data_IF_223931590147
#
_entry.id   IF_223931590147
#
_cell.length_a   1.000
_cell.length_b   1.000
_cell.length_c   1.000
_cell.angle_alpha   90.00
_cell.angle_beta   90.00
_cell.angle_gamma   90.00
#
_symmetry.space_group_name_H-M   'P 1'
#
loop_
_entity.id
_entity.type
_entity.pdbx_description
1 polymer ?
#
# COMPACT_ATOMS: atom_id res chain seq x y z
N UNK A 1 1.11 -18.42 -3.61
CA UNK A 1 1.44 -17.18 -3.06
C UNK A 1 0.08 -17.07 -2.08
N UNK A 2 0.41 -16.67 -1.63
CA UNK A 2 -1.05 -16.67 -0.19
C UNK A 2 -1.12 -15.81 0.82
N UNK A 3 -1.73 -14.57 0.58
CA UNK A 3 -1.96 -13.52 1.94
C UNK A 3 -2.78 -13.68 2.41
N UNK A 4 -2.93 -14.42 4.09
CA UNK A 4 -3.79 -15.64 4.84
C UNK A 4 -4.95 -14.11 5.11
N UNK A 5 -6.08 -15.21 5.07
CA UNK A 5 -7.62 -14.40 4.91
C UNK A 5 -7.65 -13.53 5.89
N UNK A 6 -7.17 -13.62 7.15
CA UNK A 6 -7.20 -13.16 8.74
C UNK A 6 -6.63 -11.73 8.14
N UNK A 7 -5.38 -11.57 7.71
CA UNK A 7 -4.48 -10.43 7.17
C UNK A 7 -5.56 -9.59 6.36
N UNK A 8 -5.73 -10.06 5.21
CA UNK A 8 -6.88 -9.26 4.18
C UNK A 8 -7.98 -8.55 4.94
N UNK A 9 -8.43 -9.19 5.68
CA UNK A 9 -9.72 -8.89 6.48
C UNK A 9 -9.33 -7.53 7.35
N UNK A 10 -8.55 -7.72 8.14
CA UNK A 10 -7.85 -6.71 8.86
C UNK A 10 -7.22 -5.31 8.26
N UNK A 11 -6.70 -5.64 7.21
CA UNK A 11 -6.45 -4.82 6.00
C UNK A 11 -7.24 -4.07 5.52
N UNK A 12 -7.98 -4.34 4.98
CA UNK A 12 -9.65 -4.00 4.66
C UNK A 12 -10.36 -2.98 5.23
N UNK A 13 -10.61 -3.33 6.89
CA UNK A 13 -10.99 -3.49 8.06
C UNK A 13 -10.24 -1.81 8.34
N UNK A 14 -9.86 -1.99 7.92
CA UNK A 14 -8.69 -0.13 8.09
C UNK A 14 -9.83 0.97 8.38
N UNK A 15 -9.86 1.90 8.94
CA UNK A 15 -10.70 2.87 8.98
C UNK A 15 -10.15 4.25 8.15
N UNK A 16 -10.86 4.30 7.17
CA UNK A 16 -10.87 4.82 5.74
C UNK A 16 -12.12 5.49 5.10
N UNK A 17 -11.74 6.77 4.26
CA UNK A 17 -13.13 6.76 3.09
C UNK A 17 -12.92 5.76 2.39
N UNK A 18 -12.23 5.66 1.91
CA UNK A 18 -12.19 3.92 0.85
C UNK A 18 -10.39 3.01 1.12
N UNK A 19 -10.83 1.72 0.89
CA UNK A 19 -9.67 0.93 1.16
C UNK A 19 -9.85 0.39 -0.20
N UNK A 20 -8.99 0.36 -1.15
CA UNK A 20 -8.61 -1.02 -2.11
C UNK A 20 -7.31 -1.86 -1.70
N UNK A 21 -7.89 -3.17 -2.26
CA UNK A 21 -7.02 -4.30 -1.73
C UNK A 21 -7.21 -5.05 -2.94
N UNK A 22 -6.32 -5.25 -3.79
CA UNK A 22 -6.33 -6.25 -4.86
C UNK A 22 -5.27 -7.07 -4.83
N UNK A 23 -5.62 -8.73 -4.76
CA UNK A 23 -4.29 -9.36 -5.17
C UNK A 23 -3.98 -10.39 -6.88
N UNK A 24 -2.92 -10.47 -7.11
CA UNK A 24 -3.26 -11.11 -8.98
C UNK A 24 -2.15 -12.06 -8.56
N UNK A 25 -3.33 -13.58 -8.98
CA UNK A 25 -2.12 -14.56 -8.57
C UNK A 25 -1.01 -15.02 -9.95
N UNK A 26 -1.54 -13.90 -10.61
CA UNK A 26 -0.27 -14.13 -11.75
C UNK A 26 0.84 -12.40 -11.45
N UNK A 27 2.22 -13.05 -11.64
CA UNK A 27 2.85 -11.62 -11.77
C UNK A 27 2.77 -10.72 -13.10
N UNK A 28 2.52 -9.36 -12.78
CA UNK A 28 2.62 -8.37 -14.14
C UNK A 28 4.31 -7.78 -14.11
N UNK A 29 4.15 -7.72 -14.99
CA UNK A 29 5.50 -6.89 -14.68
C UNK A 29 5.55 -4.94 -15.00
N UNK A 30 4.45 -4.56 -14.52
CA UNK A 30 4.59 -3.06 -14.42
C UNK A 30 3.75 -2.81 -13.05
N UNK A 31 3.47 -1.52 -12.84
CA UNK A 31 2.57 -1.22 -11.34
C UNK A 31 1.19 -0.59 -12.14
N UNK A 32 1.71 0.01 -13.53
CA UNK A 32 0.45 0.70 -13.33
C UNK A 32 -0.88 -0.41 -14.08
N UNK A 33 -0.56 -1.86 -14.70
CA UNK A 33 -1.19 -2.72 -14.74
C UNK A 33 -2.26 -3.16 -13.42
N UNK A 34 -1.02 -3.10 -12.41
CA UNK A 34 -1.82 -3.48 -10.89
C UNK A 34 -3.12 -1.97 -10.42
N UNK A 35 -2.22 -1.03 -11.01
CA UNK A 35 -2.85 -0.08 -10.47
C UNK A 35 -4.39 0.23 -10.83
N UNK A 36 -4.50 -0.29 -12.24
CA UNK A 36 -5.39 -0.31 -13.19
C UNK A 36 -6.46 -1.47 -12.76
N UNK A 37 -5.81 -2.84 -12.34
CA UNK A 37 -6.85 -3.92 -12.01
C UNK A 37 -7.20 -3.54 -10.80
N UNK A 38 -6.99 -2.81 -9.70
CA UNK A 38 -7.34 -2.45 -8.57
C UNK A 38 -8.52 -1.43 -8.89
N UNK A 39 -9.01 -0.67 -9.80
CA UNK A 39 -9.84 0.40 -10.21
C UNK A 39 -8.80 1.58 -9.93
N UNK A 40 -7.69 1.99 -9.88
CA UNK A 40 -6.79 2.98 -9.41
C UNK A 40 -6.23 3.51 -11.03
N UNK A 41 -6.04 4.97 -10.94
CA UNK A 41 -5.65 5.50 -12.20
C UNK A 41 -3.77 5.28 -12.41
N UNK A 42 -3.21 4.98 -13.13
CA UNK A 42 -2.09 4.79 -13.49
C UNK A 42 -1.23 5.85 -13.13
N UNK A 43 0.29 5.87 -12.46
CA UNK A 43 0.79 6.81 -12.46
C UNK A 43 2.02 7.08 -13.32
N UNK A 44 2.48 5.82 -14.22
CA UNK A 44 3.74 5.67 -15.10
C UNK A 44 4.45 5.99 -14.06
N UNK A 45 5.67 7.72 -14.60
CA UNK A 45 7.00 8.08 -14.18
C UNK A 45 6.47 7.99 -12.79
N UNK A 46 5.95 8.45 -11.88
CA UNK A 46 5.25 9.50 -11.06
C UNK A 46 5.46 7.99 -9.61
N UNK A 47 5.60 6.71 -10.00
CA UNK A 47 5.73 5.65 -9.24
C UNK A 47 7.15 5.49 -8.61
N UNK A 48 7.29 5.41 -7.08
CA UNK A 48 8.70 5.56 -6.25
C UNK A 48 8.98 4.24 -5.87
N UNK A 49 9.75 3.78 -6.65
CA UNK A 49 10.71 2.48 -6.85
C UNK A 49 11.54 2.63 -4.75
N UNK A 50 10.83 1.56 -4.32
CA UNK A 50 11.90 1.27 -2.43
C UNK A 50 12.27 -0.03 -2.44
N UNK A 51 13.15 0.14 -1.69
CA UNK A 51 12.97 -1.06 -1.08
C UNK A 51 12.34 -1.93 -0.03
N UNK A 52 12.32 -3.26 0.64
CA UNK A 52 11.49 -3.70 1.34
C UNK A 52 11.60 -3.22 2.06
N UNK A 53 12.34 -3.04 3.20
CA UNK A 53 12.41 -1.81 4.52
C UNK A 53 11.60 -0.86 4.91
N UNK A 54 11.70 0.14 4.04
CA UNK A 54 11.09 1.29 3.50
C UNK A 54 9.31 0.89 3.17
N UNK A 55 9.20 -0.03 1.94
CA UNK A 55 7.90 -0.42 1.82
C UNK A 55 7.15 -1.27 2.75
N UNK A 56 7.64 -2.17 4.02
CA UNK A 56 6.98 -2.21 5.32
C UNK A 56 7.10 -1.11 6.16
N UNK A 57 8.11 -0.13 6.17
CA UNK A 57 7.70 1.42 7.47
C UNK A 57 6.70 2.10 6.84
N UNK A 58 6.15 2.27 5.32
CA UNK A 58 5.19 2.76 4.74
C UNK A 58 3.98 2.54 4.82
N UNK A 59 4.11 1.02 4.74
CA UNK A 59 2.46 0.65 4.67
C UNK A 59 2.18 -0.09 6.55
N UNK A 60 3.45 -0.02 7.01
CA UNK A 60 2.60 0.60 8.84
C UNK A 60 2.72 1.89 9.02
N UNK A 61 3.04 3.07 8.33
CA UNK A 61 2.76 4.25 8.42
C UNK A 61 0.98 4.49 8.41
N UNK A 62 1.07 4.57 6.64
CA UNK A 62 -0.64 4.01 6.39
C UNK A 62 -1.36 3.44 7.28
N UNK A 63 -1.38 2.29 7.86
CA UNK A 63 -2.16 1.36 8.47
C UNK A 63 -2.09 2.16 10.09
N UNK A 64 -1.41 3.02 10.27
CA UNK A 64 -1.24 3.73 11.29
C UNK A 64 -2.17 4.85 11.75
N UNK A 65 -1.99 5.81 11.03
CA UNK A 65 -2.51 6.69 11.08
C UNK A 65 -3.35 7.02 9.81
N UNK A 66 -4.22 8.16 9.66
CA UNK A 66 -5.14 8.99 8.55
C UNK A 66 -4.07 9.67 7.90
N UNK A 67 -4.56 9.98 6.78
CA UNK A 67 -3.57 10.60 5.35
C UNK A 67 -4.43 12.32 5.80
N UNK A 68 -4.58 12.89 6.72
CA UNK A 68 -5.35 13.99 6.76
C UNK A 68 -5.02 14.71 7.97
N UNK A 69 -5.16 14.32 9.03
CA UNK A 69 -4.46 14.82 10.92
C UNK A 69 -3.52 13.79 11.06
N UNK A 70 -3.27 12.81 10.70
CA UNK A 70 -2.36 11.83 11.46
C UNK A 70 -3.13 10.89 12.56
N UNK A 71 -4.14 11.00 12.64
CA UNK A 71 -5.15 10.33 14.03
C UNK A 71 -4.13 9.34 13.65
N UNK A 72 -4.26 8.18 14.51
CA UNK A 72 -4.38 7.19 15.30
C UNK A 72 -5.53 6.17 14.84
N UNK A 73 -5.19 5.62 13.58
CA UNK A 73 -6.20 4.66 12.99
C UNK A 73 -6.10 3.33 13.97
N UNK A 74 -5.10 2.74 13.95
CA UNK A 74 -4.46 1.48 14.59
C UNK A 74 -3.37 1.31 15.70
N UNK A 75 -3.13 0.53 16.45
CA UNK A 75 -1.80 0.78 17.61
C UNK A 75 -0.87 0.12 16.25
N UNK A 76 0.60 1.08 16.49
CA UNK A 76 1.43 0.92 16.08
C UNK A 76 2.04 -0.75 15.62
N UNK A 77 2.29 -1.44 16.94
CA UNK A 77 2.31 -2.96 16.66
C UNK A 77 1.65 -3.56 16.01
N UNK A 78 0.05 -3.23 16.28
CA UNK A 78 -0.44 -4.14 14.76
C UNK A 78 -0.33 -3.54 13.29
N UNK A 79 0.15 -2.49 13.14
CA UNK A 79 0.15 -2.04 11.79
C UNK A 79 1.88 -2.86 11.39
N UNK A 80 2.89 -2.61 12.36
CA UNK A 80 3.94 -3.49 12.05
C UNK A 80 3.89 -4.83 11.61
N UNK A 81 3.14 -5.40 12.09
CA UNK A 81 2.48 -6.75 12.32
C UNK A 81 1.68 -7.15 11.04
N UNK A 82 0.81 -6.23 10.36
CA UNK A 82 -0.23 -6.68 9.13
C UNK A 82 0.70 -6.19 8.28
N UNK A 83 1.89 -4.94 8.16
CA UNK A 83 3.06 -4.60 6.99
C UNK A 83 3.63 -5.69 7.26
N UNK A 84 4.41 -6.25 8.09
CA UNK A 84 5.50 -7.14 7.55
C UNK A 84 4.63 -8.80 6.78
N UNK A 85 3.43 -8.94 7.04
CA UNK A 85 2.72 -10.10 6.67
C UNK A 85 2.28 -9.49 5.75
N UNK A 86 1.42 -8.65 5.08
CA UNK A 86 1.65 -8.63 4.10
C UNK A 86 2.85 -8.70 2.80
N UNK A 87 4.17 -7.79 3.27
CA UNK A 87 5.42 -7.40 2.52
C UNK A 87 5.99 -9.36 2.41
N UNK A 88 6.15 -9.92 3.50
CA UNK A 88 6.30 -11.41 3.27
C UNK A 88 5.73 -12.79 2.72
N UNK A 89 4.40 -12.21 2.33
CA UNK A 89 3.80 -13.16 1.48
C UNK A 89 3.94 -13.06 -0.16
N UNK A 90 4.55 -12.11 -0.54
CA UNK A 90 5.41 -11.92 -1.99
C UNK A 90 6.54 -12.75 -2.20
N UNK A 91 7.13 -13.27 -1.01
CA UNK A 91 8.41 -13.85 -1.31
C UNK A 91 9.63 -12.95 -0.68
N UNK A 92 10.98 -13.39 -0.81
CA UNK A 92 12.14 -13.13 -0.20
C UNK A 92 12.72 -11.89 -1.33
N UNK A 93 12.87 -12.73 -2.58
CA UNK A 93 14.06 -12.54 -3.97
C UNK A 93 13.12 -12.07 -4.80
N UNK A 94 13.56 -11.54 -5.64
CA UNK A 94 12.62 -11.12 -6.86
C UNK A 94 11.37 -10.17 -6.98
N UNK A 95 11.81 -9.28 -5.72
CA UNK A 95 10.11 -8.77 -5.03
C UNK A 95 10.41 -7.03 -5.57
N UNK A 96 10.00 -6.42 -6.28
CA UNK A 96 9.71 -4.56 -6.75
C UNK A 96 8.64 -4.67 -5.73
N UNK A 97 8.68 -3.12 -5.25
CA UNK A 97 7.78 -2.09 -4.25
C UNK A 97 7.76 -0.93 -5.06
N UNK A 98 6.57 -0.32 -4.88
CA UNK A 98 6.49 1.57 -5.34
C UNK A 98 5.87 2.01 -4.65
N UNK A 99 5.64 2.86 -4.43
CA UNK A 99 4.54 4.00 -3.97
C UNK A 99 4.21 5.22 -4.63
N UNK A 100 3.32 6.02 -4.28
CA UNK A 100 3.09 7.02 -4.89
C UNK A 100 4.13 8.47 -3.67
N UNK A 101 4.94 8.18 -3.20
CA UNK A 101 5.55 8.94 -2.27
C UNK A 101 7.08 8.89 -2.08
N UNK A 102 7.77 9.68 -1.82
CA UNK A 102 9.02 9.81 -1.40
C UNK A 102 9.01 10.08 0.17
N UNK A 103 7.81 10.25 0.33
CA UNK A 103 7.83 10.83 2.14
C UNK A 103 7.24 9.18 2.41
N UNK A 104 6.90 9.29 4.00
CA UNK A 104 6.32 8.30 5.03
C UNK A 104 5.05 9.18 5.32
N UNK A 105 4.12 8.01 5.20
CA UNK A 105 2.51 8.69 5.40
C UNK A 105 2.14 9.37 6.89
N UNK A 106 3.07 8.68 7.40
CA UNK A 106 2.81 9.15 9.14
C UNK A 106 3.82 10.43 10.07
N UNK A 107 4.56 11.15 8.76
CA UNK A 107 5.44 11.78 9.06
C UNK A 107 4.84 13.48 8.13
N UNK A 108 5.41 14.98 9.02
CA UNK A 108 5.15 15.75 7.98
C UNK A 108 5.88 16.57 7.95
N UNK A 109 6.29 17.19 6.51
CA UNK A 109 5.27 16.86 5.28
C UNK A 109 5.04 15.72 4.74
N UNK A 110 3.81 15.52 4.14
CA UNK A 110 3.74 14.49 3.62
C UNK A 110 3.33 14.60 1.97
N UNK A 111 4.10 14.88 1.11
CA UNK A 111 3.98 14.57 -0.42
C UNK A 111 3.54 13.71 -1.13
N UNK A 112 2.65 13.36 -2.21
CA UNK A 112 2.35 12.25 -2.79
C UNK A 112 1.72 12.61 -4.39
N UNK A 113 2.00 11.73 -5.29
CA UNK A 113 0.89 11.77 -6.50
C UNK A 113 0.04 10.99 -6.94
N UNK A 114 -1.63 11.70 -6.48
CA UNK A 114 -2.77 11.13 -6.43
C UNK A 114 -2.88 9.82 -7.54
N UNK A 115 -3.60 8.80 -7.07
CA UNK A 115 -4.15 7.63 -8.17
C UNK A 115 -5.88 7.41 -7.50
N UNK A 116 -6.03 8.50 -7.05
CA UNK A 116 -7.92 8.90 -6.79
C UNK A 116 -8.28 10.38 -7.00
N UNK A 117 -9.03 9.98 -6.63
CA UNK A 117 -10.08 11.80 -7.07
C UNK A 117 -10.29 11.56 -5.64
N UNK A 118 -10.02 10.90 -4.27
CA UNK A 118 -10.00 11.41 -3.23
C UNK A 118 -9.21 12.71 -2.30
N UNK A 119 -9.11 13.02 -1.70
CA UNK A 119 -8.56 14.79 -1.21
C UNK A 119 -7.24 14.26 -0.68
N UNK A 120 -6.90 13.05 -0.17
CA UNK A 120 -5.73 12.26 0.26
C UNK A 120 -5.78 11.09 -0.07
N UNK A 121 -4.57 10.57 -0.61
CA UNK A 121 -4.48 9.12 -1.06
C UNK A 121 -3.29 8.69 -1.10
N UNK A 122 -3.04 7.32 -0.53
CA UNK A 122 -1.30 6.82 -0.90
C UNK A 122 -1.72 5.02 -0.99
N UNK A 123 -0.42 4.52 -1.05
CA UNK A 123 -0.59 3.71 -1.30
C UNK A 123 0.40 2.60 -1.82
N UNK A 124 0.86 1.39 -1.50
CA UNK A 124 1.96 0.55 -1.49
C UNK A 124 1.57 -0.84 -2.78
N UNK A 125 1.95 -0.84 -3.48
CA UNK A 125 1.81 -1.49 -5.07
C UNK A 125 3.47 -2.43 -4.52
N UNK A 126 3.15 -4.13 -4.74
CA UNK A 126 4.20 -4.98 -4.89
C UNK A 126 3.84 -5.84 -5.88
N UNK A 127 5.18 -6.31 -6.87
CA UNK A 127 5.62 -7.05 -8.10
C UNK A 127 5.76 -8.09 -7.56
N UNK A 128 5.65 -9.76 -6.89
CA UNK A 128 6.94 -10.65 -6.63
C UNK A 128 6.56 -11.71 -7.94
N UNK A 129 7.90 -12.30 -7.88
CA UNK A 129 7.14 -13.71 -8.86
C UNK A 129 6.52 -14.46 -9.19
N UNK A 130 5.79 -14.90 -8.12
CA UNK A 130 4.66 -15.53 -7.91
C UNK A 130 2.90 -15.15 -7.86
N UNK A 131 3.06 -13.78 -8.17
CA UNK A 131 1.58 -12.91 -7.70
C UNK A 131 2.16 -11.14 -7.80
N UNK A 132 1.23 -10.22 -7.74
CA UNK A 132 1.55 -8.88 -7.44
C UNK A 132 0.24 -8.78 -6.69
N UNK A 133 0.23 -7.45 -5.71
CA UNK A 133 -0.68 -6.85 -4.91
C UNK A 133 -0.56 -5.64 -4.74
N UNK A 134 -1.76 -4.86 -4.15
CA UNK A 134 -1.73 -3.19 -4.34
C UNK A 134 -2.65 -3.15 -3.10
N UNK A 135 -2.43 -2.34 -2.17
CA UNK A 135 -2.71 -1.90 -0.89
C UNK A 135 -3.23 -0.35 -0.79
N UNK A 136 -3.96 0.26 -0.89
CA UNK A 136 -4.27 1.59 -1.64
C UNK A 136 -5.69 2.26 0.00
N UNK A 137 -5.26 3.32 0.04
CA UNK A 137 -6.43 4.01 1.16
C UNK A 137 -6.72 5.34 0.47
N UNK A 138 -7.42 5.64 1.31
CA UNK A 138 -8.17 6.94 0.76
C UNK A 138 -8.85 7.66 1.80
N UNK A 139 -8.84 9.10 1.42
CA UNK A 139 -9.68 9.94 3.20
C UNK A 139 -10.15 11.36 2.18
N UNK A 140 -11.17 11.47 2.50
CA UNK A 140 -11.69 12.53 2.62
C UNK A 140 -11.94 13.53 4.01
N UNK A 141 -11.58 14.48 4.18
CA UNK A 141 -11.52 15.44 5.04
C UNK A 141 -11.87 15.08 6.64
#
# INVERSE_FOLDING_TARGET
>A
MTLRDDVVQMMRDRAAARVWLTTLASPTSDFDELAIAAGLAPLGRAWVSVDRGRAEHFLAGLLRVDLAYKSEVMPEHRAEWLASEFVRAFGRYDVRFATNSSDLPDRFPFGWTPATGLAFDAGLAVIGRHGAAIYWVGDED
#
